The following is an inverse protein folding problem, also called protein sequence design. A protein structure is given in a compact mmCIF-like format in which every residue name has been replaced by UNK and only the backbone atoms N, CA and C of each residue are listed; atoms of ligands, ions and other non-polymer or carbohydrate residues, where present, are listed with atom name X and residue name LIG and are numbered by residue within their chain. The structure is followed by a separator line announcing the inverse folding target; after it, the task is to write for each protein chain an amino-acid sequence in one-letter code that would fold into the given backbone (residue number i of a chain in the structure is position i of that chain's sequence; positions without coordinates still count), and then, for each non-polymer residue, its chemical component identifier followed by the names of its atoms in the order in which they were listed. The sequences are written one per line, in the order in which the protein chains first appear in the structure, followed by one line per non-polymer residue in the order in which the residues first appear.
data_IF_685945472904
#
_entry.id   IF_685945472904
#
_cell.length_a   1.000
_cell.length_b   1.000
_cell.length_c   1.000
_cell.angle_alpha   90.00
_cell.angle_beta   90.00
_cell.angle_gamma   90.00
#
_symmetry.space_group_name_H-M   'P 1'
#
loop_
_entity.id
_entity.type
_entity.pdbx_description
1 polymer ?
#
# COMPACT_ATOMS: atom_id res chain seq x y z
N UNK A 1 -0.31 -16.55 -21.14
CA UNK A 1 -0.46 -15.35 -19.75
C UNK A 1 -1.73 -15.84 -18.79
N UNK A 2 -2.72 -16.59 -19.35
CA UNK A 2 -3.33 -16.75 -18.01
C UNK A 2 -2.94 -17.20 -16.69
N UNK A 3 -2.57 -18.10 -17.23
CA UNK A 3 -2.44 -19.37 -16.20
C UNK A 3 -1.40 -18.44 -15.07
N UNK A 4 -0.64 -16.89 -15.64
CA UNK A 4 0.68 -16.88 -14.58
C UNK A 4 -0.09 -16.11 -13.91
N UNK A 5 -1.61 -15.15 -14.34
CA UNK A 5 -2.36 -14.24 -13.48
C UNK A 5 -3.29 -14.98 -12.55
N UNK A 6 -3.28 -16.36 -13.43
CA UNK A 6 -4.26 -17.55 -12.12
C UNK A 6 -3.42 -17.78 -10.98
N UNK A 7 -1.96 -17.92 -11.25
CA UNK A 7 -0.97 -18.49 -10.47
C UNK A 7 -0.82 -17.36 -9.13
N UNK A 8 -0.98 -15.98 -9.70
CA UNK A 8 -0.70 -14.92 -8.70
C UNK A 8 -1.86 -15.38 -7.16
N UNK A 9 -1.51 -15.23 -6.06
CA UNK A 9 -1.82 -15.54 -4.89
C UNK A 9 -2.87 -14.18 -3.98
N UNK A 10 -1.96 -13.26 -4.50
CA UNK A 10 -2.47 -11.76 -4.48
C UNK A 10 -2.93 -10.64 -5.09
N UNK A 11 -3.63 -9.78 -4.64
CA UNK A 11 -4.06 -8.62 -4.96
C UNK A 11 -3.15 -7.90 -5.70
N UNK A 12 -1.91 -7.64 -4.69
CA UNK A 12 -0.82 -6.68 -5.60
C UNK A 12 -0.04 -7.84 -6.37
N UNK A 13 0.38 -8.98 -6.50
CA UNK A 13 0.93 -10.15 -7.54
C UNK A 13 0.14 -9.87 -8.40
N UNK A 14 -1.35 -9.63 -8.94
CA UNK A 14 -2.08 -9.72 -9.70
C UNK A 14 -1.85 -8.26 -10.69
N UNK A 15 -1.76 -7.44 -10.05
CA UNK A 15 -1.72 -5.94 -10.29
C UNK A 15 -0.65 -5.50 -10.87
N UNK A 16 0.45 -6.20 -10.23
CA UNK A 16 2.06 -5.98 -10.75
C UNK A 16 2.23 -6.40 -11.96
N UNK A 17 1.46 -7.64 -12.18
CA UNK A 17 1.62 -8.78 -13.52
C UNK A 17 0.89 -7.80 -14.66
N UNK A 18 -0.38 -7.63 -14.42
CA UNK A 18 -1.28 -6.54 -15.13
C UNK A 18 -0.60 -5.59 -15.80
N UNK A 19 -0.48 -4.25 -14.87
CA UNK A 19 0.44 -3.34 -15.19
C UNK A 19 1.64 -3.58 -15.74
N UNK A 20 2.58 -4.60 -16.26
CA UNK A 20 3.49 -4.67 -17.30
C UNK A 20 3.24 -5.30 -18.44
N UNK A 21 1.65 -5.47 -18.52
CA UNK A 21 1.40 -6.59 -19.56
C UNK A 21 0.64 -5.49 -20.70
N UNK A 22 0.53 -5.60 -22.18
CA UNK A 22 -0.14 -5.17 -22.98
C UNK A 22 -1.65 -6.25 -23.04
N UNK A 23 -2.73 -6.06 -22.61
CA UNK A 23 -3.94 -6.02 -22.61
C UNK A 23 -4.52 -6.72 -23.80
N UNK A 24 -4.11 -5.90 -24.91
CA UNK A 24 -4.57 -6.19 -26.85
C UNK A 24 -4.57 -7.36 -27.16
N UNK A 25 -3.92 -8.05 -27.00
CA UNK A 25 -3.71 -9.52 -27.11
C UNK A 25 -4.38 -10.23 -26.19
N UNK A 26 -4.89 -10.24 -25.27
CA UNK A 26 -5.70 -11.25 -24.52
C UNK A 26 -7.08 -11.68 -25.30
N UNK A 27 -7.73 -12.77 -24.92
CA UNK A 27 -8.84 -13.13 -25.23
C UNK A 27 -10.13 -12.54 -24.51
N UNK A 28 -11.25 -12.58 -25.21
CA UNK A 28 -12.11 -11.86 -24.38
C UNK A 28 -12.57 -12.48 -22.97
N UNK A 29 -12.70 -13.87 -23.01
CA UNK A 29 -12.73 -14.91 -21.86
C UNK A 29 -11.79 -14.80 -20.67
N UNK A 30 -10.29 -14.19 -21.21
CA UNK A 30 -9.11 -14.18 -20.27
C UNK A 30 -9.14 -12.59 -19.35
N UNK A 31 -9.76 -11.39 -20.34
CA UNK A 31 -10.75 -10.19 -19.61
C UNK A 31 -11.63 -10.67 -18.89
N UNK A 32 -12.39 -11.55 -18.92
CA UNK A 32 -13.96 -11.72 -18.29
C UNK A 32 -13.15 -12.29 -16.59
N UNK A 33 -12.44 -12.91 -16.83
CA UNK A 33 -11.76 -13.89 -15.90
C UNK A 33 -10.77 -12.70 -14.82
N UNK A 34 -10.35 -11.60 -15.52
CA UNK A 34 -9.03 -10.99 -15.19
C UNK A 34 -10.73 -9.80 -14.42
N UNK A 35 -11.58 -9.20 -14.92
CA UNK A 35 -12.38 -8.51 -14.37
C UNK A 35 -13.20 -9.16 -13.34
N UNK A 36 -13.94 -10.48 -13.34
CA UNK A 36 -14.26 -10.92 -12.14
C UNK A 36 -13.32 -11.57 -11.26
N UNK A 37 -12.07 -11.50 -11.14
CA UNK A 37 -10.63 -11.50 -10.49
C UNK A 37 -10.43 -10.40 -9.39
N UNK A 38 -11.00 -9.15 -10.61
CA UNK A 38 -10.50 -7.72 -9.56
C UNK A 38 -12.22 -7.50 -8.99
N UNK A 39 -13.19 -8.39 -8.96
CA UNK A 39 -14.06 -7.85 -9.04
C UNK A 39 -15.69 -7.07 -9.64
N UNK A 40 -14.90 -6.96 -10.87
CA UNK A 40 -15.75 -6.25 -11.51
C UNK A 40 -16.77 -7.43 -12.12
N UNK A 41 -17.97 -6.87 -12.59
CA UNK A 41 -19.14 -7.28 -13.44
C UNK A 41 -18.60 -7.48 -14.88
N UNK A 42 -18.18 -8.18 -15.20
CA UNK A 42 -17.82 -8.41 -16.52
C UNK A 42 -18.92 -8.09 -17.91
N UNK A 43 -20.46 -8.49 -17.32
CA UNK A 43 -21.36 -8.11 -18.46
C UNK A 43 -21.71 -6.69 -18.18
N UNK A 44 -21.26 -5.91 -17.43
CA UNK A 44 -21.30 -4.41 -17.77
C UNK A 44 -20.37 -3.37 -18.57
N UNK A 45 -19.64 -4.77 -19.26
CA UNK A 45 -18.70 -4.21 -20.60
C UNK A 45 -18.69 -5.08 -21.72
N UNK A 46 -19.45 -4.44 -22.48
CA UNK A 46 -19.86 -5.95 -24.06
C UNK A 46 -19.11 -6.05 -24.52
N UNK A 47 -17.51 -4.59 -25.34
CA UNK A 47 -16.98 -5.00 -26.24
C UNK A 47 -15.45 -4.88 -24.93
N UNK A 48 -14.69 -5.97 -26.06
CA UNK A 48 -13.02 -5.87 -25.82
C UNK A 48 -12.55 -4.97 -25.18
N UNK A 49 -12.79 -3.76 -26.39
CA UNK A 49 -11.83 -2.37 -25.84
C UNK A 49 -12.75 -1.82 -24.63
N UNK A 50 -13.62 -2.06 -23.95
CA UNK A 50 -14.38 -1.59 -22.48
C UNK A 50 -13.86 -1.92 -21.78
N UNK A 51 -13.77 -3.68 -21.76
CA UNK A 51 -12.70 -4.62 -20.65
C UNK A 51 -11.84 -3.92 -20.84
N UNK A 52 -11.12 -3.62 -21.26
CA UNK A 52 -9.52 -3.27 -21.38
C UNK A 52 -9.06 -1.88 -20.18
N UNK A 53 -10.15 -0.82 -21.03
CA UNK A 53 -10.58 -0.07 -20.11
C UNK A 53 -10.78 0.12 -18.84
N UNK A 54 -11.73 -0.48 -18.46
CA UNK A 54 -12.33 -1.06 -17.26
C UNK A 54 -10.67 -1.43 -16.30
N UNK A 55 -10.50 -2.27 -16.46
CA UNK A 55 -9.09 -3.48 -16.34
C UNK A 55 -7.99 -1.82 -16.16
N UNK A 56 -7.78 -1.37 -17.35
CA UNK A 56 -6.78 -0.56 -16.88
C UNK A 56 -7.36 0.76 -16.44
N UNK A 57 -8.46 1.37 -16.22
CA UNK A 57 -8.72 2.58 -14.79
C UNK A 57 -8.39 2.26 -13.54
N UNK A 58 -9.00 0.37 -13.60
CA UNK A 58 -8.70 -0.16 -12.03
C UNK A 58 -7.45 0.11 -11.68
N UNK A 59 -6.50 -0.37 -12.08
CA UNK A 59 -5.39 -0.27 -12.19
C UNK A 59 -4.30 1.19 -11.96
N UNK A 60 -4.94 2.09 -12.71
CA UNK A 60 -4.71 3.54 -12.44
C UNK A 60 -5.30 4.00 -11.05
N UNK A 61 -6.43 3.71 -10.73
CA UNK A 61 -7.42 4.13 -9.35
C UNK A 61 -6.19 2.84 -8.35
N UNK A 62 -6.16 2.00 -8.57
CA UNK A 62 -5.18 1.24 -7.48
C UNK A 62 -3.69 1.83 -6.74
N UNK A 63 -3.12 2.60 -7.91
CA UNK A 63 -1.84 3.12 -7.91
C UNK A 63 -2.08 4.76 -7.24
N UNK A 64 -3.57 5.15 -7.58
CA UNK A 64 -3.44 6.46 -7.19
C UNK A 64 -3.65 6.59 -5.14
N UNK A 65 -4.37 5.66 -5.33
CA UNK A 65 -5.06 5.01 -3.55
C UNK A 65 -3.83 4.27 -2.93
N UNK A 66 -2.72 3.26 -3.46
CA UNK A 66 -1.29 3.17 -2.60
C UNK A 66 -0.55 4.55 -2.35
N UNK A 67 -0.65 5.24 -3.47
CA UNK A 67 0.34 6.97 -3.39
C UNK A 67 -0.43 7.69 -2.58
N UNK A 68 -1.71 7.56 -2.25
CA UNK A 68 -2.42 8.60 -1.35
C UNK A 68 -2.23 8.06 0.07
N UNK A 69 -1.74 6.74 0.14
CA UNK A 69 -1.83 5.77 1.72
C UNK A 69 -0.27 5.86 1.90
N UNK A 70 0.40 6.21 1.41
CA UNK A 70 2.00 5.96 1.33
C UNK A 70 2.37 7.80 1.74
N UNK A 71 1.29 9.12 1.26
CA UNK A 71 1.73 10.32 0.86
C UNK A 71 0.70 11.01 2.70
N UNK A 72 -0.17 10.03 3.15
CA UNK A 72 -0.88 9.99 4.29
C UNK A 72 -0.32 9.55 5.23
N UNK A 73 0.99 9.84 5.25
CA UNK A 73 1.99 9.29 6.89
C UNK A 73 3.17 10.67 7.22
N UNK A 74 2.40 11.58 6.16
CA UNK A 74 3.09 12.72 7.08
C UNK A 74 2.29 13.71 7.85
N UNK A 75 1.16 13.78 7.44
CA UNK A 75 0.19 14.45 8.07
C UNK A 75 0.08 14.25 9.75
N UNK A 76 0.27 12.67 10.13
CA UNK A 76 0.15 11.95 11.40
C UNK A 76 1.35 12.66 12.05
N UNK A 77 2.51 12.92 11.68
CA UNK A 77 3.89 13.50 12.03
C UNK A 77 3.59 15.43 12.25
N UNK A 78 2.88 16.00 11.79
CA UNK A 78 2.33 17.56 11.88
C UNK A 78 1.79 17.29 13.05
N UNK A 79 0.64 16.69 13.32
CA UNK A 79 0.24 16.65 14.14
C UNK A 79 0.77 15.94 15.55
N UNK A 80 1.84 15.24 15.46
CA UNK A 80 2.74 14.95 16.80
C UNK A 80 2.82 16.04 17.55
N UNK A 81 2.00 16.36 18.81
CA UNK A 81 2.76 17.41 19.74
C UNK A 81 4.10 17.52 19.47
N UNK A 82 4.30 18.88 19.56
CA UNK A 82 5.99 19.10 19.52
C UNK A 82 6.26 18.83 20.95
N UNK A 83 7.02 17.92 21.14
CA UNK A 83 7.79 18.14 22.33
C UNK A 83 8.28 18.49 22.47
N UNK A 84 8.51 19.95 23.92
CA UNK A 84 9.16 20.51 24.05
C UNK A 84 11.00 20.22 24.24
N UNK A 85 11.60 21.53 23.66
CA UNK A 85 13.09 20.81 23.43
C UNK A 85 13.78 20.07 24.49
N UNK A 86 13.62 18.91 24.87
CA UNK A 86 14.41 18.62 26.51
C UNK A 86 14.10 17.56 26.56
N UNK A 87 13.11 16.54 26.17
CA UNK A 87 13.61 15.03 26.27
C UNK A 87 14.17 14.26 25.14
N UNK A 88 14.90 14.15 25.44
CA UNK A 88 16.05 12.95 24.89
C UNK A 88 15.48 11.54 25.62
N UNK A 89 15.52 10.42 24.72
CA UNK A 89 15.25 9.34 24.57
C UNK A 89 15.85 8.68 25.55
N UNK A 90 16.82 9.40 26.08
CA UNK A 90 17.82 8.36 27.28
C UNK A 90 16.94 8.88 28.67
N UNK A 91 15.98 8.92 29.16
CA UNK A 91 15.65 8.76 30.61
C UNK A 91 14.60 7.67 31.26
N UNK A 92 15.15 6.87 30.72
CA UNK A 92 15.04 5.34 31.18
C UNK A 92 15.66 4.30 31.58
N UNK A 93 16.98 4.45 32.16
CA UNK A 93 17.79 3.28 32.47
C UNK A 93 18.89 3.84 33.36
N UNK A 94 18.04 4.20 34.58
CA UNK A 94 18.33 3.64 35.84
C UNK A 94 19.87 4.08 36.22
N UNK A 95 20.64 5.61 36.46
CA UNK A 95 22.02 5.57 36.59
C UNK A 95 22.54 6.84 37.14
N UNK A 96 21.06 7.92 37.44
CA UNK A 96 21.29 9.18 37.87
C UNK A 96 21.00 9.44 39.48
N UNK A 97 20.05 7.97 39.68
CA UNK A 97 20.07 7.65 41.34
C UNK A 97 21.02 7.67 42.37
N UNK A 98 22.56 6.82 41.76
CA UNK A 98 22.97 6.10 42.62
C UNK A 98 24.55 6.94 42.86
N UNK A 99 24.52 8.27 42.75
CA UNK A 99 25.06 9.58 42.51
C UNK A 99 25.20 10.89 44.09
N UNK A 100 23.44 10.73 44.24
CA UNK A 100 23.04 11.53 45.14
C UNK A 100 23.08 11.21 46.31
N UNK A 101 24.07 10.01 46.51
CA UNK A 101 23.80 9.54 47.91
C UNK A 101 25.21 9.31 48.38
N UNK A 102 26.42 10.00 47.73
CA UNK A 102 27.80 10.16 48.15
C UNK A 102 28.26 10.84 48.20
N UNK A 103 27.42 12.54 48.76
CA UNK A 103 27.78 13.36 48.78
C UNK A 103 27.12 14.36 50.09
N UNK A 104 26.07 13.74 50.95
CA UNK A 104 25.65 13.82 52.20
C UNK A 104 25.66 12.88 53.44
N UNK A 105 27.05 12.40 53.68
CA UNK A 105 27.17 11.65 54.74
C UNK A 105 28.84 12.11 55.29
N UNK A 106 28.49 12.69 56.15
CA UNK A 106 29.81 13.67 56.97
C UNK A 106 31.54 13.68 56.48
#
# INVERSE_FOLDING_TARGET
MIKKFLECTTVRARIDMLSNTFLGDWSEQDLNIILSALGLTAEDYAAKADKISAIEQYLADYKRKVERESTMNCETMDKMPVRDEGETIYEEKGLVGILKRALDTE
#
